data_IF_444365489533
#
_entry.id   IF_444365489533
#
_cell.length_a   1.000
_cell.length_b   1.000
_cell.length_c   1.000
_cell.angle_alpha   90.00
_cell.angle_beta   90.00
_cell.angle_gamma   90.00
#
_symmetry.space_group_name_H-M   'P 1'
#
loop_
_entity.id
_entity.type
_entity.pdbx_description
1 polymer ?
#
# COMPACT_ATOMS: atom_id res chain seq x y z
N UNK A 1 19.64 20.90 -8.53
CA UNK A 1 21.05 20.87 -7.50
C UNK A 1 20.53 20.85 -5.65
N UNK A 2 19.66 20.86 -5.50
CA UNK A 2 18.81 19.92 -3.81
C UNK A 2 18.93 18.78 -3.99
N UNK A 3 18.32 17.93 -5.07
CA UNK A 3 18.41 16.76 -5.03
C UNK A 3 18.95 15.69 -5.15
N UNK A 4 20.40 16.44 -5.32
CA UNK A 4 21.74 16.28 -5.20
C UNK A 4 22.26 16.50 -4.02
N UNK A 5 22.04 17.63 -2.94
CA UNK A 5 22.70 17.74 -2.16
C UNK A 5 21.63 17.72 -0.75
N UNK A 6 20.59 17.25 -0.68
CA UNK A 6 19.90 17.33 0.25
C UNK A 6 18.40 16.58 -0.08
N UNK A 7 19.03 15.21 -0.61
CA UNK A 7 18.07 14.05 -1.04
C UNK A 7 16.78 13.80 -0.22
N UNK A 8 17.28 13.73 1.08
CA UNK A 8 16.31 12.69 2.04
C UNK A 8 14.93 14.21 2.27
N UNK A 9 15.47 15.39 2.23
CA UNK A 9 14.53 16.67 2.33
C UNK A 9 13.91 16.80 1.31
N UNK A 10 14.88 16.53 0.04
CA UNK A 10 14.02 16.64 -0.81
C UNK A 10 12.59 15.84 -1.19
N UNK A 11 13.39 14.72 -1.26
CA UNK A 11 12.11 13.70 -1.36
C UNK A 11 11.32 13.50 -0.16
N UNK A 12 11.22 14.13 0.77
CA UNK A 12 10.06 14.61 2.48
C UNK A 12 9.44 15.56 1.92
N UNK A 13 10.21 16.82 1.16
CA UNK A 13 9.00 17.80 0.98
C UNK A 13 8.36 17.80 -0.24
N UNK A 14 8.62 16.95 -0.97
CA UNK A 14 7.65 16.72 -2.24
C UNK A 14 6.60 15.78 -2.34
N UNK A 15 7.04 14.70 -1.55
CA UNK A 15 5.83 13.74 -1.24
C UNK A 15 4.65 14.44 -0.29
N UNK A 16 5.20 15.16 0.59
CA UNK A 16 4.25 15.83 1.20
C UNK A 16 3.72 16.92 0.36
N UNK A 17 4.11 17.26 -0.16
CA UNK A 17 3.68 18.41 -1.28
C UNK A 17 2.29 18.03 -2.50
N UNK A 18 3.16 16.77 -2.60
CA UNK A 18 2.17 15.75 -3.73
C UNK A 18 0.79 15.21 -3.31
N UNK A 19 0.92 15.13 -1.55
CA UNK A 19 -0.01 14.59 -0.57
C UNK A 19 -0.94 15.56 -0.31
N UNK A 20 -0.38 16.95 -0.16
CA UNK A 20 -1.57 18.27 0.05
C UNK A 20 -2.28 18.51 -1.62
N UNK A 21 -1.64 18.10 -2.64
CA UNK A 21 -2.46 18.47 -3.98
C UNK A 21 -3.48 17.07 -4.10
N UNK A 22 -2.91 16.22 -3.84
CA UNK A 22 -4.07 15.08 -3.97
C UNK A 22 -4.95 15.55 -3.12
N UNK A 23 -5.45 15.79 -1.97
CA UNK A 23 -6.14 16.25 -0.50
C UNK A 23 -7.04 17.43 -1.44
N UNK A 24 -6.07 18.48 -1.65
CA UNK A 24 -6.91 19.47 -2.71
C UNK A 24 -7.61 19.33 -3.90
N UNK A 25 -7.57 18.38 -4.64
CA UNK A 25 -8.16 17.79 -5.31
C UNK A 25 -7.05 18.94 -6.81
N UNK A 26 -5.85 19.46 -6.66
CA UNK A 26 -4.70 20.14 -7.56
C UNK A 26 -4.33 18.81 -8.34
N UNK A 27 -4.55 18.57 -9.26
CA UNK A 27 -4.25 17.19 -10.39
C UNK A 27 -3.00 17.91 -11.12
N UNK A 28 -2.80 18.70 -11.46
CA UNK A 28 -2.21 19.29 -12.14
C UNK A 28 -0.53 19.54 -10.96
N UNK A 29 -0.60 20.09 -9.96
CA UNK A 29 0.27 20.27 -9.27
C UNK A 29 0.58 18.91 -8.44
N UNK A 30 -0.05 17.75 -8.43
CA UNK A 30 -0.12 16.26 -7.84
C UNK A 30 0.82 15.63 -9.27
N UNK A 31 0.44 15.52 -10.22
CA UNK A 31 1.08 14.90 -11.52
C UNK A 31 2.49 15.61 -12.07
N UNK A 32 2.69 16.84 -11.67
CA UNK A 32 3.99 17.52 -11.62
C UNK A 32 5.08 16.75 -10.83
N UNK A 33 4.01 17.01 -9.35
CA UNK A 33 5.87 16.52 -8.49
C UNK A 33 5.53 14.77 -8.52
N UNK A 34 4.35 14.10 -8.58
CA UNK A 34 4.60 12.47 -8.94
C UNK A 34 5.54 12.11 -9.83
N UNK A 35 5.66 13.02 -11.09
CA UNK A 35 6.92 13.16 -12.38
C UNK A 35 8.14 13.68 -11.53
N UNK A 36 8.56 14.65 -11.09
CA UNK A 36 9.39 14.60 -10.56
C UNK A 36 9.69 13.58 -9.42
N UNK A 37 9.70 12.89 -8.68
CA UNK A 37 9.45 12.21 -7.69
C UNK A 37 10.47 10.33 -8.44
N UNK A 38 9.33 10.30 -9.05
CA UNK A 38 9.85 9.47 -10.18
C UNK A 38 10.79 9.52 -10.85
N UNK A 39 11.29 10.98 -12.01
CA UNK A 39 12.32 10.73 -12.18
C UNK A 39 13.64 11.10 -11.24
N UNK A 40 13.62 11.25 -9.92
CA UNK A 40 14.60 11.26 -9.21
C UNK A 40 15.36 10.46 -8.05
N UNK A 41 14.15 9.49 -7.82
CA UNK A 41 14.30 8.54 -6.93
C UNK A 41 15.30 7.95 -6.95
N UNK A 42 16.37 7.63 -5.96
CA UNK A 42 17.17 6.53 -6.56
C UNK A 42 17.23 5.09 -6.69
N UNK A 43 15.91 4.80 -5.43
CA UNK A 43 14.95 3.28 -5.29
C UNK A 43 13.72 3.32 -5.67
N UNK A 44 13.15 2.16 -5.63
CA UNK A 44 11.62 2.06 -6.08
C UNK A 44 10.99 2.43 -4.89
N UNK A 45 11.52 2.46 -3.51
CA UNK A 45 10.63 2.29 -2.29
C UNK A 45 10.43 3.82 -2.45
N UNK A 46 11.30 4.53 -2.27
CA UNK A 46 11.24 6.37 -2.53
C UNK A 46 10.40 6.94 -3.56
N UNK A 47 9.33 6.32 -4.41
CA UNK A 47 8.64 6.36 -4.82
C UNK A 47 6.88 5.90 -4.65
N UNK A 48 6.93 5.28 -3.64
CA UNK A 48 6.05 4.44 -2.91
C UNK A 48 5.02 5.14 -2.34
N UNK A 49 5.22 6.85 -1.82
CA UNK A 49 4.03 7.44 -1.34
C UNK A 49 3.31 8.07 -2.33
N UNK A 50 3.80 8.40 -3.51
CA UNK A 50 4.20 9.55 -4.77
C UNK A 50 2.89 8.52 -5.79
N UNK A 51 3.27 7.23 -5.87
CA UNK A 51 2.52 6.40 -6.31
C UNK A 51 1.48 5.49 -5.29
N UNK A 52 1.22 5.79 -4.58
CA UNK A 52 -0.07 5.45 -3.51
C UNK A 52 -0.76 6.56 -3.93
N UNK A 53 -0.63 8.11 -4.10
CA UNK A 53 -1.62 9.13 -4.33
C UNK A 53 -2.32 9.00 -5.83
N UNK A 54 -1.07 8.62 -6.68
CA UNK A 54 -1.53 8.60 -8.10
C UNK A 54 -2.44 7.30 -8.33
N UNK A 55 -2.52 5.95 -7.25
CA UNK A 55 -3.81 5.28 -7.08
C UNK A 55 -4.76 5.69 -6.67
N UNK A 56 -4.70 7.05 -5.56
CA UNK A 56 -6.00 7.58 -4.71
C UNK A 56 -6.31 8.06 -6.03
N UNK A 57 -5.56 9.31 -6.48
CA UNK A 57 -6.15 9.91 -7.69
C UNK A 57 -7.08 9.09 -8.83
N UNK A 58 -6.33 8.07 -9.11
CA UNK A 58 -7.17 6.93 -10.05
C UNK A 58 -8.62 6.69 -9.11
N UNK A 59 -8.70 6.27 -8.34
CA UNK A 59 -9.96 6.17 -7.75
C UNK A 59 -10.87 7.00 -7.64
N UNK A 60 -10.66 7.98 -7.26
CA UNK A 60 -11.30 9.56 -7.23
C UNK A 60 -11.45 9.73 -8.53
N UNK A 61 -10.84 9.80 -9.72
CA UNK A 61 -11.54 9.91 -11.48
C UNK A 61 -12.40 9.00 -11.84
N UNK A 62 -13.23 8.02 -11.02
CA UNK A 62 -13.52 7.27 -11.40
C UNK A 62 -13.08 5.34 -12.15
N UNK A 63 -11.81 5.81 -11.92
CA UNK A 63 -10.87 4.79 -12.80
C UNK A 63 -10.60 3.78 -11.90
N UNK A 64 -11.17 3.34 -10.96
CA UNK A 64 -11.10 2.65 -9.88
C UNK A 64 -10.45 0.96 -10.51
N UNK A 65 -10.95 0.51 -12.02
CA UNK A 65 -10.23 -0.84 -12.35
C UNK A 65 -8.82 -0.69 -12.52
N UNK A 66 -8.13 0.79 -13.29
CA UNK A 66 -6.97 1.51 -13.24
C UNK A 66 -5.96 1.50 -11.69
N UNK A 67 -7.12 2.10 -10.74
CA UNK A 67 -6.43 1.88 -9.61
C UNK A 67 -5.80 0.89 -9.11
N UNK A 68 -6.90 -0.08 -9.24
CA UNK A 68 -6.36 -1.70 -8.41
C UNK A 68 -5.50 -2.27 -9.52
N UNK A 69 -5.58 -1.96 -10.45
CA UNK A 69 -4.69 -2.80 -11.58
C UNK A 69 -3.20 -2.49 -11.11
N UNK A 70 -2.95 -1.04 -11.04
CA UNK A 70 -1.35 -0.33 -10.81
C UNK A 70 -0.95 -0.45 -9.15
N UNK A 71 -2.23 -0.61 -8.26
CA UNK A 71 -1.87 -1.32 -7.14
C UNK A 71 -1.52 -2.82 -7.11
N UNK A 72 -1.88 -3.68 -7.49
CA UNK A 72 -1.31 -5.11 -7.96
C UNK A 72 0.28 -5.04 -8.22
N UNK A 73 0.19 -4.23 -9.70
CA UNK A 73 1.49 -4.17 -10.41
C UNK A 73 2.58 -3.76 -9.30
N UNK A 74 2.33 -2.59 -8.08
CA UNK A 74 3.01 -2.13 -7.22
C UNK A 74 3.49 -2.94 -5.98
N UNK A 75 2.47 -3.62 -5.61
CA UNK A 75 2.70 -4.68 -4.74
C UNK A 75 3.53 -6.18 -5.07
N UNK A 76 3.26 -6.05 -6.36
CA UNK A 76 4.42 -7.36 -6.93
C UNK A 76 5.25 -6.74 -6.93
N UNK A 77 5.59 -5.97 -7.36
CA UNK A 77 7.47 -4.88 -7.33
C UNK A 77 7.62 -5.18 -6.39
N UNK A 78 6.85 -5.17 -5.06
CA UNK A 78 7.73 -5.32 -3.48
C UNK A 78 7.72 -6.70 -2.92
N UNK A 79 7.34 -7.63 -3.66
CA UNK A 79 7.41 -9.52 -3.91
C UNK A 79 6.04 -9.59 -2.62
N UNK A 80 5.30 -9.03 -3.22
CA UNK A 80 3.63 -9.13 -2.18
C UNK A 80 2.37 -9.35 -3.37
N UNK A 81 2.70 -10.87 -3.32
CA UNK A 81 1.54 -11.37 -4.70
C UNK A 81 0.23 -11.25 -3.88
N UNK A 82 -0.86 -10.80 -4.49
CA UNK A 82 -2.21 -11.05 -4.05
C UNK A 82 -3.07 -11.81 -4.70
N UNK A 83 -2.64 -12.30 -5.66
CA UNK A 83 -3.65 -13.81 -5.78
C UNK A 83 -2.59 -15.08 -5.93
N UNK A 84 -3.74 -16.48 -6.26
CA UNK A 84 -2.82 -17.42 -5.81
C UNK A 84 -3.70 -18.64 -5.92
N UNK A 85 -3.39 -19.54 -4.93
CA UNK A 85 -4.36 -20.82 -4.75
C UNK A 85 -5.25 -20.93 -4.66
N UNK A 86 -6.70 -21.59 -4.39
CA UNK A 86 -8.22 -21.67 -3.98
C UNK A 86 -8.33 -20.81 -2.91
N UNK A 87 -9.41 -20.21 -2.53
CA UNK A 87 -9.86 -19.41 -1.53
C UNK A 87 -9.97 -20.51 -0.16
N UNK A 88 -10.28 -21.76 -0.43
CA UNK A 88 -10.01 -22.59 0.48
C UNK A 88 -8.66 -22.70 0.75
N UNK A 89 -8.00 -23.39 -0.02
CA UNK A 89 -6.32 -23.10 0.52
C UNK A 89 -5.67 -21.98 1.01
N UNK A 90 -6.00 -21.13 0.97
CA UNK A 90 -5.71 -19.40 1.78
C UNK A 90 -6.39 -19.27 3.06
N UNK A 91 -7.70 -19.93 3.28
CA UNK A 91 -8.30 -20.01 4.51
C UNK A 91 -7.18 -20.88 5.36
N UNK A 92 -7.13 -22.13 4.89
CA UNK A 92 -6.39 -23.23 5.51
C UNK A 92 -5.27 -22.59 5.68
N UNK A 93 -4.21 -22.25 4.89
CA UNK A 93 -2.97 -21.59 4.86
C UNK A 93 -3.04 -19.83 6.35
N UNK A 94 -4.19 -19.47 6.02
CA UNK A 94 -4.20 -18.57 7.40
C UNK A 94 -4.83 -19.06 8.61
N UNK A 95 -5.57 -20.18 9.04
CA UNK A 95 -6.14 -20.63 10.26
C UNK A 95 -4.47 -21.32 10.48
N UNK A 96 -3.60 -22.06 9.87
CA UNK A 96 -2.36 -22.83 10.24
C UNK A 96 -1.52 -21.76 10.61
N UNK A 97 -1.47 -20.46 10.18
CA UNK A 97 -0.25 -19.17 10.41
C UNK A 97 -1.09 -18.47 11.32
N UNK A 98 -2.42 -18.39 11.76
CA UNK A 98 -3.06 -17.97 12.79
C UNK A 98 -2.58 -19.36 14.46
N UNK A 99 -2.78 -20.46 14.10
CA UNK A 99 -2.40 -21.13 15.11
C UNK A 99 -1.39 -21.56 15.56
N UNK A 100 -0.60 -20.81 14.75
CA UNK A 100 1.01 -20.34 15.75
C UNK A 100 1.54 -19.44 16.35
N UNK A 101 0.03 -18.52 17.06
CA UNK A 101 0.19 -17.40 17.24
C UNK A 101 -1.80 -17.89 19.03
N UNK A 102 -0.81 -17.24 19.95
CA UNK A 102 -1.97 -17.29 21.20
C UNK A 102 -2.66 -15.89 20.81
N UNK A 103 -4.07 -15.51 21.61
CA UNK A 103 -4.62 -14.69 21.45
C UNK A 103 -4.41 -13.31 22.14
N UNK A 104 -3.28 -13.47 23.27
CA UNK A 104 -2.31 -12.69 23.79
C UNK A 104 -1.18 -12.38 23.12
N UNK A 105 -0.86 -12.88 22.48
CA UNK A 105 -0.18 -12.66 21.42
C UNK A 105 -0.28 -11.38 20.00
N UNK A 106 -1.29 -11.96 19.79
CA UNK A 106 -1.50 -11.22 18.52
C UNK A 106 -2.47 -9.69 19.55
N UNK A 107 -2.80 -9.68 19.94
CA UNK A 107 -3.27 -8.57 20.90
C UNK A 107 -2.12 -7.42 21.50
N UNK A 108 -1.05 -8.05 21.92
CA UNK A 108 -0.02 -7.99 22.20
C UNK A 108 1.13 -7.41 21.11
N UNK A 109 0.40 -7.56 19.66
CA UNK A 109 1.41 -7.59 18.48
C UNK A 109 2.24 -6.05 18.07
N UNK A 110 3.49 -6.39 18.05
CA UNK A 110 4.76 -5.09 17.94
C UNK A 110 3.70 -4.37 16.86
N UNK A 111 4.07 -2.78 16.84
CA UNK A 111 3.48 -1.97 15.51
C UNK A 111 4.53 -2.13 14.87
N UNK A 112 4.18 -2.34 13.20
CA UNK A 112 4.74 -2.20 12.19
C UNK A 112 5.70 -0.90 12.31
N UNK A 113 7.09 -1.31 11.92
CA UNK A 113 8.12 0.01 11.46
C UNK A 113 8.41 0.28 10.66
N UNK A 114 8.56 -1.01 9.78
CA UNK A 114 9.71 -1.11 8.26
C UNK A 114 8.59 0.25 7.58
N UNK A 115 8.75 1.02 7.01
CA UNK A 115 8.50 2.26 6.22
C UNK A 115 7.59 1.19 4.54
N UNK A 116 8.18 0.29 4.23
CA UNK A 116 7.73 -0.48 2.74
C UNK A 116 6.55 -0.97 3.21
N UNK A 117 6.76 -1.77 4.49
CA UNK A 117 5.60 -2.87 4.58
C UNK A 117 4.15 -1.71 5.04
N UNK A 118 4.69 -0.87 5.60
CA UNK A 118 3.37 0.39 6.46
C UNK A 118 2.38 0.70 5.11
N UNK A 119 3.69 0.93 3.73
CA UNK A 119 3.20 2.04 2.68
C UNK A 119 2.24 0.89 1.65
N UNK A 120 2.77 -0.74 2.04
CA UNK A 120 2.06 -1.75 1.47
C UNK A 120 0.95 -2.26 1.99
N UNK A 121 0.68 -1.99 3.45
CA UNK A 121 -0.72 -2.05 3.92
C UNK A 121 -1.68 -1.22 3.36
N UNK A 122 -0.76 0.32 3.87
CA UNK A 122 -1.62 1.15 2.51
C UNK A 122 -2.69 0.61 1.30
N UNK A 123 -1.82 0.04 0.65
CA UNK A 123 -1.62 -0.47 -0.86
C UNK A 123 -3.11 -1.04 -0.50
N UNK A 124 -2.75 -2.32 0.11
CA UNK A 124 -3.85 -3.03 0.30
C UNK A 124 -5.02 -2.80 0.94
N UNK A 125 -5.10 -1.92 1.78
CA UNK A 125 -6.52 -1.59 1.88
C UNK A 125 -7.40 -0.72 1.23
N UNK A 126 -6.60 0.30 0.24
CA UNK A 126 -6.91 0.41 -1.13
C UNK A 126 -7.48 -0.34 -2.51
N UNK A 127 -6.66 -1.23 -2.19
CA UNK A 127 -7.35 -2.48 -3.09
C UNK A 127 -8.56 -3.24 -2.09
N UNK A 128 -8.33 -3.12 -1.36
CA UNK A 128 -9.18 -3.90 -0.64
C UNK A 128 -11.31 -3.44 -0.88
N UNK A 129 -10.37 -1.61 -0.73
CA UNK A 129 -12.07 -0.93 -0.74
C UNK A 129 -12.59 -0.96 -1.93
N UNK A 130 -11.48 -0.57 -3.31
CA UNK A 130 -11.58 -0.88 -4.70
C UNK A 130 -12.53 -1.86 -5.00
N UNK A 131 -11.86 -3.68 -4.70
CA UNK A 131 -12.25 -4.52 -5.33
C UNK A 131 -14.03 -5.01 -4.29
N UNK A 132 -13.72 -4.58 -3.28
CA UNK A 132 -15.27 -4.43 -2.37
C UNK A 132 -15.88 -4.37 -3.76
N UNK A 133 -16.21 -2.73 -4.56
CA UNK A 133 -17.16 -2.30 -5.05
C UNK A 133 -16.99 -3.03 -6.53
N UNK A 134 -16.17 -3.40 -7.37
CA UNK A 134 -16.47 -3.70 -8.57
C UNK A 134 -15.60 -5.06 -8.64
N UNK A 135 -15.44 -5.86 -7.60
CA UNK A 135 -14.91 -7.53 -7.50
C UNK A 135 -14.85 -7.73 -6.34
N UNK A 136 -15.90 -8.08 -5.56
CA UNK A 136 -15.47 -8.51 -4.44
C UNK A 136 -15.61 -10.15 -4.23
N UNK A 137 -15.45 -10.73 -5.11
CA UNK A 137 -15.11 -12.01 -5.04
C UNK A 137 -13.36 -12.22 -4.76
N UNK A 138 -12.66 -11.45 -5.27
CA UNK A 138 -11.09 -10.94 -4.76
C UNK A 138 -10.93 -10.50 -3.20
N UNK A 139 -11.23 -9.78 -3.11
CA UNK A 139 -11.37 -8.98 -1.54
C UNK A 139 -10.88 -10.47 -0.83
N UNK A 140 -11.28 -11.27 -0.59
CA UNK A 140 -10.72 -12.72 0.53
C UNK A 140 -8.72 -12.49 0.15
N UNK A 141 -8.63 -12.75 -0.90
CA UNK A 141 -7.13 -12.50 -1.08
C UNK A 141 -6.26 -11.46 -0.65
N UNK A 142 -6.91 -10.34 -0.80
CA UNK A 142 -6.69 -8.91 0.33
C UNK A 142 -6.05 -9.34 1.50
N UNK A 143 -7.89 -9.69 2.23
CA UNK A 143 -7.17 -9.74 3.41
C UNK A 143 -6.76 -10.55 4.14
N UNK A 144 -6.27 -12.05 3.32
CA UNK A 144 -5.25 -12.88 3.40
C UNK A 144 -4.01 -12.65 3.82
N UNK A 145 -3.30 -11.64 3.13
CA UNK A 145 -2.43 -11.05 3.13
C UNK A 145 -1.93 -10.27 3.58
N UNK A 146 -3.34 -8.76 4.33
CA UNK A 146 -2.97 -8.39 5.37
C UNK A 146 -3.08 -8.87 6.31
N UNK A 147 -3.69 -10.07 6.69
CA UNK A 147 -3.10 -10.82 8.14
C UNK A 147 -1.59 -11.38 8.14
N UNK A 148 -1.47 -11.93 6.91
CA UNK A 148 -0.15 -12.44 6.74
C UNK A 148 1.20 -11.03 7.50
N UNK A 149 0.88 -10.27 6.70
CA UNK A 149 1.71 -8.91 6.78
C UNK A 149 1.74 -8.82 8.31
N UNK A 150 0.22 -9.07 8.82
CA UNK A 150 0.37 -7.61 10.03
C UNK A 150 1.00 -8.93 11.21
N UNK A 151 1.11 -10.59 11.23
CA UNK A 151 2.02 -11.35 11.99
C UNK A 151 3.18 -11.24 11.72
N UNK A 152 3.31 -11.33 10.66
CA UNK A 152 4.96 -11.12 10.79
C UNK A 152 5.78 -9.59 10.51
N UNK A 153 5.19 -8.86 10.34
CA UNK A 153 5.80 -7.27 10.50
C UNK A 153 5.11 -6.59 11.61
N UNK A 154 4.22 -7.01 12.60
CA UNK A 154 3.21 -6.55 13.12
C UNK A 154 2.02 -5.66 12.32
N UNK A 155 1.36 -4.97 13.46
CA UNK A 155 -0.19 -4.26 13.15
C UNK A 155 0.36 -2.93 12.18
N UNK A 156 -0.66 -2.73 12.00
CA UNK A 156 -0.14 -1.63 10.97
C UNK A 156 -0.81 -0.14 11.37
N UNK A 157 0.04 0.69 11.65
CA UNK A 157 0.12 2.02 12.66
C UNK A 157 -1.21 3.11 11.10
N UNK A 158 -1.94 2.90 9.88
CA UNK A 158 -2.49 3.26 9.09
C UNK A 158 -3.94 2.93 8.08
N UNK A 159 -3.96 1.35 9.23
CA UNK A 159 -5.44 1.05 8.64
C UNK A 159 -5.90 0.56 9.70
N UNK A 160 -7.45 0.41 9.50
CA UNK A 160 -8.42 0.25 10.71
C UNK A 160 -8.38 -1.39 11.03
N UNK A 161 -7.73 -2.14 9.87
CA UNK A 161 -7.55 -3.28 9.99
C UNK A 161 -6.18 -3.57 10.37
N UNK A 162 -5.92 -3.14 11.86
CA UNK A 162 -4.94 -3.71 12.53
C UNK A 162 -3.23 -3.02 12.38
#
# INVERSE_FOLDING_TARGET
KHWQQHYALSLELYSLAAKCALTNGDHTSLKFLIAEVAAKAHFFEDKLDVLYFETCALAYSSRLAESIEKGLDILSKLGIEVQGASVEARVQETKDLLSAHTDDEILNSKQMTDPTMIIAMKFLGKLETGMTLIMPKSVPYVTFKIIELSLTHGMSPVTPIG
#
